data_IF_534037503039
#
_entry.id   IF_534037503039
#
_cell.length_a   1.000
_cell.length_b   1.000
_cell.length_c   1.000
_cell.angle_alpha   90.00
_cell.angle_beta   90.00
_cell.angle_gamma   90.00
#
_symmetry.space_group_name_H-M   'P 1'
#
loop_
_entity.id
_entity.type
_entity.pdbx_description
1 polymer ?
#
# COMPACT_ATOMS: atom_id res chain seq x y z
N UNK A 1 2.95 -0.21 -1.97
CA UNK A 1 4.57 0.67 -1.33
C UNK A 1 5.37 -0.33 -0.87
N UNK A 2 6.67 0.29 -1.24
CA UNK A 2 8.18 -0.76 -0.86
C UNK A 2 8.55 -0.34 0.26
N UNK A 3 7.97 0.90 1.30
CA UNK A 3 8.85 0.85 2.32
C UNK A 3 8.55 -1.11 3.12
N UNK A 4 9.79 -0.78 3.58
CA UNK A 4 10.85 -1.74 4.48
C UNK A 4 11.72 -1.64 5.73
N UNK A 5 11.37 -2.21 6.84
CA UNK A 5 12.39 -2.44 7.80
C UNK A 5 13.10 -3.36 7.38
N UNK A 6 13.18 -4.27 6.69
CA UNK A 6 14.17 -5.36 6.30
C UNK A 6 15.24 -4.64 5.49
N UNK A 7 15.12 -4.28 4.61
CA UNK A 7 15.53 -2.89 3.84
C UNK A 7 15.79 -1.87 4.67
N UNK A 8 15.68 -1.58 5.48
CA UNK A 8 15.56 -0.39 6.16
C UNK A 8 14.95 1.03 5.56
N UNK A 9 14.07 0.94 4.56
CA UNK A 9 14.15 2.22 3.39
C UNK A 9 13.71 3.58 4.37
N UNK A 10 14.99 4.43 3.79
CA UNK A 10 14.49 5.34 4.98
C UNK A 10 15.35 5.86 6.18
N UNK A 11 15.78 4.64 6.23
CA UNK A 11 16.05 4.81 7.86
C UNK A 11 14.57 4.31 9.17
N UNK A 12 13.61 3.80 8.18
CA UNK A 12 12.61 3.19 9.00
C UNK A 12 12.65 2.57 10.41
N UNK A 13 13.74 1.98 10.38
CA UNK A 13 14.02 1.15 11.88
C UNK A 13 14.02 1.98 12.62
N UNK A 14 14.37 3.38 12.91
CA UNK A 14 14.46 4.19 13.83
C UNK A 14 12.66 4.85 14.40
N UNK A 15 11.99 4.63 13.62
CA UNK A 15 10.44 4.99 13.83
C UNK A 15 10.03 3.46 14.62
N UNK A 16 10.61 2.24 13.24
CA UNK A 16 9.35 1.37 13.78
C UNK A 16 10.66 0.17 13.23
N UNK A 17 11.25 -0.89 14.74
CA UNK A 17 12.01 -1.71 14.46
C UNK A 17 11.85 -2.81 13.54
N UNK A 18 10.20 -3.26 13.88
CA UNK A 18 9.41 -4.07 13.23
C UNK A 18 8.26 -3.83 12.18
N UNK A 19 8.36 -3.69 11.15
CA UNK A 19 7.02 -3.30 10.28
C UNK A 19 6.38 -4.31 9.74
N UNK A 20 5.12 -3.79 9.45
CA UNK A 20 4.49 -5.06 8.43
C UNK A 20 3.74 -4.04 7.76
N UNK A 21 3.81 -4.42 6.18
CA UNK A 21 3.72 -3.33 5.43
C UNK A 21 2.54 -4.40 4.53
N UNK A 22 1.52 -3.93 4.55
CA UNK A 22 -0.09 -4.04 4.32
C UNK A 22 -0.69 -3.40 2.98
N UNK A 23 0.77 -3.24 2.64
CA UNK A 23 0.23 -2.29 1.20
C UNK A 23 0.12 -3.11 -0.19
N UNK A 24 -1.18 -3.08 -0.49
CA UNK A 24 -1.64 -3.89 -1.72
C UNK A 24 -1.05 -3.16 -3.21
N UNK A 25 -1.69 -3.63 -3.95
CA UNK A 25 -1.63 -3.42 -5.29
C UNK A 25 -2.13 -1.87 -5.62
N UNK A 26 -2.73 -0.54 -5.77
CA UNK A 26 -3.40 0.26 -6.46
C UNK A 26 -4.76 -0.25 -4.82
N UNK A 27 -4.16 0.04 -3.87
CA UNK A 27 -5.46 0.45 -2.43
C UNK A 27 -5.97 2.05 -2.44
N UNK A 28 -6.99 1.36 -2.42
CA UNK A 28 -8.13 2.20 -2.17
C UNK A 28 -8.70 2.33 -0.23
N UNK A 29 -9.48 3.82 -0.22
CA UNK A 29 -9.77 3.71 0.89
C UNK A 29 -10.86 2.76 1.84
N UNK A 30 -10.99 1.77 0.68
CA UNK A 30 -11.93 0.45 1.21
C UNK A 30 -10.95 -0.49 1.95
N UNK A 31 -9.80 -0.35 1.09
CA UNK A 31 -8.66 -1.37 1.55
C UNK A 31 -7.85 -0.63 3.18
N UNK A 32 -7.75 0.37 2.79
CA UNK A 32 -7.74 1.13 4.35
C UNK A 32 -9.25 0.93 5.49
N UNK A 33 -10.16 0.82 5.15
CA UNK A 33 -10.84 0.29 5.83
C UNK A 33 -10.90 -0.92 6.67
N UNK A 34 -10.67 -2.03 5.45
CA UNK A 34 -10.29 -3.08 5.97
C UNK A 34 -9.27 -3.72 6.54
N UNK A 35 -8.13 -2.98 6.26
CA UNK A 35 -6.79 -3.45 6.85
C UNK A 35 -7.51 -2.74 8.32
N UNK A 36 -7.95 -1.67 8.37
CA UNK A 36 -7.90 -0.83 10.04
C UNK A 36 -8.49 -1.82 10.87
N UNK A 37 -9.49 -2.29 10.24
CA UNK A 37 -11.09 -3.16 10.98
C UNK A 37 -9.93 -4.30 11.20
N UNK A 38 -8.88 -5.35 10.40
CA UNK A 38 -7.89 -6.13 11.11
C UNK A 38 -7.17 -5.75 12.27
N UNK A 39 -6.17 -4.71 11.97
CA UNK A 39 -5.61 -3.90 12.70
C UNK A 39 -5.77 -3.89 14.28
N UNK A 40 -7.22 -3.41 14.32
CA UNK A 40 -8.06 -2.80 15.31
C UNK A 40 -8.73 -4.15 16.37
N UNK A 41 -8.86 -5.28 15.67
CA UNK A 41 -9.38 -6.47 16.35
C UNK A 41 -7.61 -7.35 16.47
N UNK A 42 -7.13 -6.57 16.13
CA UNK A 42 -5.41 -7.68 16.49
C UNK A 42 -5.48 -7.64 18.09
N UNK A 43 -5.24 -9.04 19.05
CA UNK A 43 -4.83 -8.85 20.08
C UNK A 43 -3.64 -8.21 20.46
N UNK A 44 -2.69 -7.86 19.66
CA UNK A 44 -1.45 -7.53 19.62
C UNK A 44 -1.20 -6.39 18.61
N UNK A 45 -1.72 -5.34 19.15
CA UNK A 45 -2.42 -3.92 18.76
C UNK A 45 -1.08 -3.17 18.35
N UNK A 46 -1.03 -2.59 17.35
CA UNK A 46 0.69 -1.63 17.06
C UNK A 46 0.40 -0.70 17.60
N UNK A 47 1.63 0.07 17.98
CA UNK A 47 2.24 1.09 18.44
C UNK A 47 1.93 2.62 17.49
N UNK A 48 2.06 2.21 16.16
CA UNK A 48 2.27 2.97 15.21
C UNK A 48 1.96 2.28 13.76
N UNK A 49 0.74 3.37 12.97
CA UNK A 49 0.38 3.22 12.12
C UNK A 49 1.04 3.82 10.75
N UNK A 50 1.40 3.80 9.64
CA UNK A 50 1.89 4.29 8.58
C UNK A 50 1.04 3.85 7.91
N UNK A 51 -0.05 5.63 6.80
CA UNK A 51 -0.20 5.44 6.23
C UNK A 51 -0.25 6.07 4.81
N UNK A 52 0.25 5.29 3.61
CA UNK A 52 0.68 6.28 2.04
C UNK A 52 -0.73 6.67 1.65
N UNK A 53 -0.38 7.87 1.12
CA UNK A 53 -1.53 8.46 0.89
C UNK A 53 -1.56 8.77 -0.82
N UNK A 54 -2.23 7.78 -1.62
CA UNK A 54 -1.76 8.13 -2.72
C UNK A 54 -3.36 9.58 -2.90
N UNK A 55 -2.78 9.26 -4.54
CA UNK A 55 -3.11 10.91 -5.48
C UNK A 55 -5.26 10.49 -5.01
N UNK A 56 -5.69 9.29 -5.01
CA UNK A 56 -7.18 8.96 -4.87
C UNK A 56 -7.53 8.20 -3.71
N UNK A 57 -6.76 8.89 -2.63
CA UNK A 57 -6.74 7.90 -1.69
C UNK A 57 -8.76 8.65 -0.21
N UNK A 58 -8.28 10.07 -1.42
CA UNK A 58 -9.63 10.40 -0.48
C UNK A 58 -10.73 10.62 -1.57
N UNK A 59 -10.98 9.35 -2.12
CA UNK A 59 -12.49 8.88 -2.89
C UNK A 59 -12.77 7.42 -3.05
N UNK A 60 -14.32 7.06 -2.86
CA UNK A 60 -14.42 5.48 -2.72
C UNK A 60 -14.78 4.77 -4.13
N UNK A 61 -14.78 3.47 -4.56
CA UNK A 61 -14.76 3.07 -5.27
C UNK A 61 -13.36 3.35 -6.25
N UNK A 62 -12.43 3.31 -5.90
CA UNK A 62 -11.39 3.80 -6.62
C UNK A 62 -10.36 2.34 -7.43
N UNK A 63 -10.84 1.24 -6.56
CA UNK A 63 -10.30 0.09 -6.68
C UNK A 63 -11.77 -1.08 -6.90
N UNK A 64 -12.39 -2.30 -7.41
CA UNK A 64 -12.69 -3.46 -7.00
C UNK A 64 -12.52 -4.57 -6.35
N UNK A 65 -10.99 -4.98 -6.66
CA UNK A 65 -10.75 -5.89 -5.66
C UNK A 65 -11.27 -5.87 -4.03
N UNK A 66 -10.63 -4.66 -3.53
CA UNK A 66 -11.61 -4.93 -1.79
C UNK A 66 -13.06 -5.75 -2.01
N UNK A 67 -13.73 -5.93 -3.20
CA UNK A 67 -14.70 -6.92 -2.83
C UNK A 67 -14.86 -7.92 -2.25
N UNK A 68 -13.29 -8.78 -2.74
CA UNK A 68 -12.87 -10.11 -1.56
C UNK A 68 -12.75 -9.74 -0.58
N UNK A 69 -12.81 -8.61 0.05
CA UNK A 69 -13.07 -8.37 1.41
C UNK A 69 -14.09 -7.69 2.03
N UNK A 70 -15.41 -7.84 1.51
CA UNK A 70 -16.47 -6.92 1.92
C UNK A 70 -17.08 -7.20 3.13
N UNK A 71 -16.64 -8.26 3.51
CA UNK A 71 -16.77 -8.79 5.24
C UNK A 71 -16.19 -8.08 6.20
N UNK A 72 -15.01 -7.43 5.86
CA UNK A 72 -14.32 -6.80 6.88
C UNK A 72 -14.28 -5.20 7.02
N UNK A 73 -14.76 -4.68 5.56
CA UNK A 73 -15.65 -3.36 5.04
C UNK A 73 -16.31 -3.38 5.53
N UNK A 74 -17.21 -4.00 5.94
CA UNK A 74 -19.24 -3.79 6.21
C UNK A 74 -18.78 -3.92 7.29
N UNK A 75 -18.02 -4.96 8.27
CA UNK A 75 -17.69 -4.54 9.63
C UNK A 75 -16.84 -3.52 9.95
N UNK A 76 -16.04 -2.84 9.55
CA UNK A 76 -15.35 -1.49 10.06
C UNK A 76 -16.77 -0.44 9.50
N UNK A 77 -17.47 -0.45 8.87
CA UNK A 77 -18.67 0.41 8.54
C UNK A 77 -19.25 0.71 9.87
N UNK A 78 -19.78 -0.39 10.24
CA UNK A 78 -20.49 -0.82 11.60
C UNK A 78 -20.22 0.20 12.82
N UNK A 79 -18.38 -0.21 12.89
CA UNK A 79 -18.06 0.83 14.06
C UNK A 79 -18.03 1.77 13.89
N UNK A 80 -17.82 2.22 12.25
CA UNK A 80 -17.89 3.89 11.88
C UNK A 80 -19.26 4.73 12.03
N UNK A 81 -19.96 3.68 12.61
CA UNK A 81 -21.74 4.12 12.60
C UNK A 81 -21.99 4.10 13.53
N UNK A 82 -21.66 3.02 14.36
CA UNK A 82 -21.70 3.22 16.11
C UNK A 82 -20.69 4.07 16.70
N UNK A 83 -19.90 5.26 16.63
CA UNK A 83 -19.53 6.23 16.99
C UNK A 83 -20.80 6.88 17.18
N UNK A 84 -21.70 6.68 16.88
CA UNK A 84 -23.32 7.61 17.52
C UNK A 84 -24.17 6.48 18.75
N UNK A 85 -23.99 5.07 19.02
CA UNK A 85 -25.06 4.54 19.93
C UNK A 85 -23.71 2.97 21.06
N UNK A 86 -23.54 3.09 21.44
CA UNK A 86 -23.06 1.54 22.86
C UNK A 86 -23.36 0.58 22.57
N UNK A 87 -21.93 -0.19 22.22
CA UNK A 87 -21.79 -1.17 22.60
C UNK A 87 -22.10 -2.69 21.40
N UNK A 88 -21.93 -3.36 21.42
CA UNK A 88 -21.20 -4.55 22.08
C UNK A 88 -20.00 -5.25 21.63
N UNK A 89 -19.02 -6.01 22.76
CA UNK A 89 -17.91 -6.57 21.68
C UNK A 89 -18.03 -8.28 21.95
N UNK A 90 -18.16 -8.57 20.72
CA UNK A 90 -18.59 -9.60 19.97
C UNK A 90 -17.09 -10.31 20.72
N UNK A 91 -17.22 -11.84 20.17
CA UNK A 91 -16.12 -12.40 20.86
C UNK A 91 -15.04 -12.73 19.52
N UNK A 92 -13.92 -12.83 19.85
CA UNK A 92 -12.34 -12.96 19.23
C UNK A 92 -12.64 -14.71 18.62
N UNK A 93 -13.20 -15.29 19.51
CA UNK A 93 -12.85 -17.05 19.45
C UNK A 93 -14.21 -17.48 18.49
N UNK A 94 -15.04 -16.71 18.05
CA UNK A 94 -16.01 -17.15 17.30
C UNK A 94 -16.17 -16.86 15.88
N UNK A 95 -15.06 -15.53 15.82
CA UNK A 95 -14.89 -15.30 14.57
C UNK A 95 -13.67 -16.31 14.19
N UNK A 96 -12.68 -16.50 14.76
CA UNK A 96 -11.67 -17.39 14.05
C UNK A 96 -12.06 -18.71 13.88
N UNK A 97 -13.24 -19.43 14.59
CA UNK A 97 -13.96 -20.52 13.78
C UNK A 97 -14.20 -20.58 12.28
N UNK A 98 -14.97 -19.55 12.23
CA UNK A 98 -15.78 -19.15 11.17
C UNK A 98 -14.46 -19.03 9.66
N UNK A 99 -13.48 -18.45 10.34
CA UNK A 99 -12.31 -18.07 9.34
C UNK A 99 -11.09 -19.49 9.03
N UNK A 100 -11.54 -20.63 10.00
CA UNK A 100 -10.94 -21.82 9.49
C UNK A 100 -11.19 -22.78 8.49
N UNK A 101 -12.57 -22.63 8.05
CA UNK A 101 -13.36 -23.12 6.87
C UNK A 101 -13.42 -22.09 6.16
N UNK A 102 -12.43 -20.79 5.77
CA UNK A 102 -12.22 -20.20 4.07
C UNK A 102 -12.14 -21.11 3.17
N UNK A 103 -14.29 -21.52 2.68
CA UNK A 103 -14.39 -22.77 1.69
C UNK A 103 -13.91 -21.20 0.46
N UNK A 104 -13.71 -20.09 -0.22
CA UNK A 104 -13.65 -19.33 -1.32
C UNK A 104 -11.98 -19.75 -0.99
N UNK A 105 -10.75 -19.41 0.19
CA UNK A 105 -9.81 -20.06 -0.06
C UNK A 105 -9.13 -21.20 -0.64
N UNK A 106 -10.65 -22.13 -0.12
CA UNK A 106 -10.11 -23.77 -0.23
C UNK A 106 -10.71 -24.05 -1.61
N UNK A 107 -11.73 -23.30 -2.01
CA UNK A 107 -12.34 -23.65 -3.67
C UNK A 107 -11.09 -22.75 -4.74
N UNK A 108 -10.62 -21.51 -4.23
CA UNK A 108 -9.08 -21.18 -5.00
C UNK A 108 -8.01 -22.02 -4.92
N UNK A 109 -8.15 -22.30 -3.83
CA UNK A 109 -6.47 -23.52 -3.96
C UNK A 109 -6.57 -24.86 -4.42
N UNK A 110 -7.74 -25.12 -4.65
CA UNK A 110 -8.40 -26.40 -5.47
C UNK A 110 -8.30 -25.65 -7.22
N UNK A 111 -9.01 -24.60 -7.41
CA UNK A 111 -8.90 -24.36 -8.80
C UNK A 111 -7.18 -23.99 -9.27
N UNK A 112 -6.90 -23.75 -8.08
CA UNK A 112 -5.18 -23.15 -8.76
C UNK A 112 -4.34 -24.55 -8.79
N UNK A 113 -4.70 -25.90 -8.25
CA UNK A 113 -4.14 -27.41 -7.94
C UNK A 113 -5.35 -27.87 -9.89
N UNK A 114 -6.65 -27.53 -10.32
CA UNK A 114 -6.96 -27.68 -11.37
C UNK A 114 -6.79 -27.06 -13.03
N UNK A 115 -6.21 -25.67 -12.63
CA UNK A 115 -6.21 -25.04 -13.78
C UNK A 115 -4.84 -25.15 -14.33
N UNK A 116 -4.64 -26.16 -14.62
CA UNK A 116 -3.43 -26.43 -15.42
C UNK A 116 -3.38 -25.86 -16.85
N UNK A 117 -3.12 -24.36 -16.89
CA UNK A 117 -2.65 -24.19 -18.26
C UNK A 117 -1.37 -24.31 -18.95
N UNK A 118 -0.37 -25.25 -17.92
CA UNK A 118 0.89 -25.71 -18.68
C UNK A 118 0.38 -26.89 -19.28
N UNK A 119 0.53 -27.55 -20.73
CA UNK A 119 0.27 -28.77 -21.12
C UNK A 119 1.00 -29.46 -20.83
N UNK A 120 1.89 -29.81 -19.96
CA UNK A 120 3.32 -30.33 -19.58
C UNK A 120 3.48 -31.08 -17.91
N UNK A 121 2.19 -30.46 -17.14
CA UNK A 121 2.97 -30.89 -15.79
C UNK A 121 2.07 -31.77 -15.83
N UNK A 122 2.55 -33.31 -15.74
CA UNK A 122 2.37 -34.66 -14.90
C UNK A 122 1.62 -34.79 -13.66
N UNK A 123 0.79 -35.00 -12.81
CA UNK A 123 -0.04 -35.16 -11.64
C UNK A 123 1.45 -35.13 -10.31
N UNK A 124 2.46 -35.76 -10.83
CA UNK A 124 3.45 -35.53 -9.64
C UNK A 124 4.45 -34.17 -9.49
N UNK A 125 4.01 -33.40 -10.59
CA UNK A 125 4.99 -31.69 -10.75
C UNK A 125 3.91 -31.23 -9.81
N UNK A 126 2.81 -31.25 -9.43
CA UNK A 126 1.46 -30.71 -8.57
C UNK A 126 2.50 -30.62 -6.99
N UNK A 127 3.02 -31.79 -6.70
CA UNK A 127 3.56 -32.02 -5.38
C UNK A 127 4.76 -31.55 -5.62
N UNK A 128 5.38 -31.52 -6.42
CA UNK A 128 6.72 -31.28 -6.80
C UNK A 128 6.83 -29.55 -6.80
N UNK A 129 6.19 -28.86 -7.00
CA UNK A 129 6.25 -27.29 -6.68
C UNK A 129 7.32 -26.85 -4.81
N UNK A 130 8.40 -27.41 -5.73
CA UNK A 130 9.05 -27.16 -5.02
C UNK A 130 9.04 -25.39 -4.18
N UNK A 131 9.03 -25.36 -2.81
CA UNK A 131 9.40 -24.28 -2.42
C UNK A 131 10.65 -23.86 -2.55
N UNK A 132 10.87 -22.81 -3.69
CA UNK A 132 12.00 -22.32 -4.09
C UNK A 132 12.39 -21.96 -2.91
N UNK A 133 13.18 -21.74 -1.85
CA UNK A 133 14.12 -21.44 -1.27
C UNK A 133 14.59 -20.12 -1.63
N UNK A 134 15.02 -18.94 -2.20
CA UNK A 134 15.83 -17.86 -2.62
C UNK A 134 16.97 -18.04 -2.03
N UNK A 135 18.15 -18.17 -2.81
CA UNK A 135 19.59 -17.82 -2.97
C UNK A 135 19.69 -16.84 -1.17
N UNK A 136 20.34 -17.29 -0.35
CA UNK A 136 20.20 -16.40 0.64
C UNK A 136 21.30 -15.37 0.73
N UNK A 137 21.62 -14.73 -0.36
CA UNK A 137 22.62 -13.72 -0.62
C UNK A 137 21.78 -13.07 -2.04
N UNK A 138 21.01 -12.04 -1.92
CA UNK A 138 20.90 -11.09 -3.24
C UNK A 138 20.34 -9.62 -2.70
N UNK A 139 20.77 -8.70 -3.66
CA UNK A 139 20.61 -7.22 -3.43
C UNK A 139 19.67 -6.94 -3.79
N UNK A 140 18.71 -6.60 -3.00
CA UNK A 140 17.28 -5.96 -2.95
C UNK A 140 17.16 -4.99 -4.34
N UNK A 141 17.93 -4.22 -4.43
CA UNK A 141 18.21 -2.78 -5.41
C UNK A 141 18.31 -3.84 -6.40
N UNK A 142 18.84 -4.61 -7.00
CA UNK A 142 19.02 -5.52 -8.32
C UNK A 142 18.02 -6.44 -8.40
N UNK A 143 17.21 -6.81 -7.60
CA UNK A 143 15.75 -8.21 -7.75
C UNK A 143 16.61 -8.91 -7.70
N UNK A 144 15.29 -10.12 -7.79
CA UNK A 144 16.32 -11.56 -7.65
C UNK A 144 15.11 -11.89 -8.97
N UNK A 145 15.36 -13.53 -9.14
CA UNK A 145 15.08 -14.06 -10.35
C UNK A 145 13.26 -14.34 -10.35
N UNK A 146 12.76 -13.91 -8.95
CA UNK A 146 11.68 -13.78 -9.28
C UNK A 146 11.16 -12.67 -8.39
N UNK A 147 9.67 -12.34 -8.64
CA UNK A 147 9.38 -11.15 -7.15
C UNK A 147 9.58 -11.60 -6.14
N UNK A 148 9.61 -10.93 -4.85
CA UNK A 148 9.64 -11.88 -3.42
C UNK A 148 8.61 -10.93 -2.68
N UNK A 149 8.22 -11.21 -2.00
CA UNK A 149 7.72 -10.76 -0.82
C UNK A 149 8.63 -10.87 0.96
N UNK A 150 9.07 -10.04 1.26
CA UNK A 150 9.68 -10.30 2.02
C UNK A 150 8.77 -10.61 3.65
N UNK A 151 9.71 -10.91 5.01
CA UNK A 151 9.36 -11.40 6.18
C UNK A 151 7.99 -10.52 6.52
N UNK A 152 8.58 -8.70 6.05
CA UNK A 152 7.69 -7.39 6.67
C UNK A 152 6.86 -7.43 5.79
N UNK A 153 6.57 -7.97 4.82
CA UNK A 153 5.23 -7.88 3.79
C UNK A 153 5.80 -7.03 2.11
N UNK A 154 6.87 -6.74 2.31
CA UNK A 154 7.41 -5.47 1.71
C UNK A 154 7.72 -6.77 0.03
N UNK A 155 7.06 -5.99 -0.82
CA UNK A 155 7.82 -6.61 -2.25
C UNK A 155 9.22 -5.77 -2.84
N UNK A 156 9.80 -7.20 -3.27
CA UNK A 156 10.99 -6.73 -3.84
C UNK A 156 10.57 -7.31 -5.80
N UNK A 157 11.07 -6.37 -6.51
CA UNK A 157 10.69 -7.12 -7.76
C UNK A 157 11.76 -7.88 -8.55
N UNK A 158 11.32 -8.27 -9.36
CA UNK A 158 11.90 -9.16 -10.29
C UNK A 158 13.05 -8.69 -10.69
N UNK A 159 14.77 -9.01 -10.92
CA UNK A 159 15.69 -8.56 -11.55
C UNK A 159 15.74 -7.94 -13.05
N UNK A 160 14.70 -8.72 -13.81
CA UNK A 160 14.50 -8.96 -15.04
C UNK A 160 13.50 -7.35 -15.58
N UNK A 161 12.88 -7.29 -14.55
CA UNK A 161 11.72 -6.27 -14.34
C UNK A 161 12.62 -4.66 -14.17
N UNK A 162 13.57 -5.11 -13.34
CA UNK A 162 14.43 -4.08 -12.98
C UNK A 162 14.98 -3.52 -13.90
N UNK A 163 16.02 -4.48 -14.47
CA UNK A 163 16.58 -4.55 -15.54
C UNK A 163 16.31 -3.51 -16.79
N UNK A 164 15.22 -4.04 -17.44
CA UNK A 164 14.32 -3.74 -18.66
C UNK A 164 13.66 -2.02 -17.97
N UNK A 165 13.48 -1.63 -17.01
CA UNK A 165 12.65 -0.27 -16.41
C UNK A 165 14.32 0.71 -16.52
N UNK A 166 15.28 -0.13 -16.08
CA UNK A 166 16.47 0.77 -15.97
C UNK A 166 16.92 1.02 -17.31
N UNK A 167 16.83 0.27 -18.87
CA UNK A 167 16.85 0.23 -19.81
C UNK A 167 16.00 0.96 -20.94
N UNK A 168 14.67 1.01 -20.51
CA UNK A 168 13.47 1.35 -21.33
C UNK A 168 13.49 3.22 -20.34
N UNK A 169 13.88 3.68 -19.75
CA UNK A 169 13.85 4.65 -18.93
C UNK A 169 13.75 5.80 -19.95
N UNK A 170 14.48 5.64 -21.31
CA UNK A 170 14.25 6.84 -22.33
C UNK A 170 12.81 7.29 -22.65
N UNK A 171 11.76 6.38 -22.34
CA UNK A 171 10.26 6.47 -22.79
C UNK A 171 9.08 7.14 -22.12
N UNK A 172 9.28 7.27 -20.49
CA UNK A 172 8.61 8.01 -19.52
C UNK A 172 8.22 9.67 -19.84
N UNK A 173 7.01 10.30 -20.15
CA UNK A 173 6.80 10.93 -20.73
C UNK A 173 5.65 11.88 -19.20
N UNK A 174 5.29 12.59 -19.64
CA UNK A 174 4.47 13.56 -19.26
C UNK A 174 3.13 13.20 -19.48
N UNK A 175 2.60 12.65 -20.35
CA UNK A 175 1.18 11.45 -20.75
C UNK A 175 1.26 10.30 -20.65
N UNK A 176 2.24 9.81 -20.11
CA UNK A 176 2.08 8.43 -19.51
C UNK A 176 0.73 8.08 -19.15
N UNK A 177 0.38 7.09 -19.37
CA UNK A 177 -0.78 6.27 -18.59
C UNK A 177 -1.00 6.15 -17.46
N UNK A 178 0.38 5.56 -16.69
CA UNK A 178 0.46 5.52 -15.44
C UNK A 178 0.38 6.39 -14.62
N UNK A 179 0.95 7.76 -15.28
CA UNK A 179 0.29 9.06 -14.39
C UNK A 179 -0.63 9.77 -14.57
N UNK A 180 -1.61 9.04 -15.13
CA UNK A 180 -3.48 9.36 -15.44
C UNK A 180 -3.69 7.67 -13.73
N UNK A 181 -3.84 6.85 -13.53
CA UNK A 181 -3.89 6.12 -13.08
C UNK A 181 -4.72 6.46 -11.77
N UNK A 182 -5.95 6.02 -11.67
CA UNK A 182 -7.36 6.75 -11.14
C UNK A 182 -7.15 8.20 -10.56
N UNK A 183 -7.40 9.00 -11.74
CA UNK A 183 -6.82 10.36 -11.74
C UNK A 183 -7.82 10.65 -12.16
N UNK A 184 -9.37 10.11 -12.18
CA UNK A 184 -10.28 10.89 -12.86
C UNK A 184 -11.51 11.22 -11.80
N UNK A 185 -12.57 12.16 -12.53
CA UNK A 185 -13.04 12.92 -12.00
C UNK A 185 -12.96 14.22 -11.20
N UNK A 186 -13.62 14.29 -10.10
CA UNK A 186 -13.45 15.27 -8.87
C UNK A 186 -12.14 14.91 -8.54
N UNK A 187 -11.49 15.97 -7.52
CA UNK A 187 -10.06 16.38 -6.48
C UNK A 187 -10.41 14.95 -5.66
N UNK A 188 -11.55 15.18 -4.83
CA UNK A 188 -11.86 14.43 -3.54
C UNK A 188 -13.12 14.05 -3.29
N UNK A 189 -14.15 13.50 -2.95
CA UNK A 189 -14.89 13.12 -2.38
C UNK A 189 -15.09 13.40 -0.82
N UNK A 190 -15.59 14.38 -0.08
CA UNK A 190 -16.02 15.51 1.16
C UNK A 190 -16.72 13.95 1.99
N UNK A 191 -17.04 13.43 1.22
CA UNK A 191 -17.66 12.37 2.20
C UNK A 191 -16.91 11.03 2.81
N UNK A 192 -15.89 10.85 1.46
CA UNK A 192 -14.45 9.72 1.86
C UNK A 192 -13.83 10.53 2.33
N UNK A 193 -13.21 12.48 3.07
CA UNK A 193 -12.32 12.88 3.52
C UNK A 193 -12.71 12.69 4.73
N UNK A 194 -14.27 12.87 4.91
CA UNK A 194 -15.02 12.42 6.69
C UNK A 194 -14.42 10.84 6.96
N UNK A 195 -14.95 10.32 6.16
CA UNK A 195 -14.53 8.64 6.71
C UNK A 195 -13.19 8.32 6.68
N UNK A 196 -12.46 9.04 6.34
CA UNK A 196 -10.94 8.55 6.22
C UNK A 196 -10.67 9.52 7.42
N UNK A 197 -10.74 10.54 8.02
CA UNK A 197 -11.13 11.10 9.24
C UNK A 197 -11.27 10.36 10.40
N UNK A 198 -12.76 9.57 10.53
CA UNK A 198 -13.13 8.49 11.68
C UNK A 198 -11.90 7.63 11.71
N UNK A 199 -11.51 6.91 10.28
CA UNK A 199 -10.34 5.92 10.37
C UNK A 199 -9.43 6.29 11.52
N UNK A 200 -8.99 7.80 11.20
CA UNK A 200 -7.62 8.17 12.36
C UNK A 200 -8.59 8.53 13.62
N UNK A 201 -9.61 9.22 13.54
CA UNK A 201 -9.55 9.29 15.29
C UNK A 201 -9.69 7.84 15.64
N UNK A 202 -10.60 7.22 15.31
CA UNK A 202 -10.38 5.50 15.96
C UNK A 202 -8.92 4.64 15.97
N UNK A 203 -8.17 4.92 15.46
CA UNK A 203 -7.06 4.47 15.42
C UNK A 203 -6.19 5.34 16.63
N UNK A 204 -6.32 6.64 17.13
CA UNK A 204 -5.57 7.63 18.08
C UNK A 204 -6.65 7.24 19.22
N UNK A 205 -7.70 6.92 18.81
CA UNK A 205 -8.67 6.63 20.33
C UNK A 205 -8.03 5.66 20.85
N UNK A 206 -7.58 4.76 20.33
CA UNK A 206 -6.80 3.05 20.74
C UNK A 206 -5.18 3.48 20.68
N UNK A 207 -5.10 4.68 21.03
CA UNK A 207 -3.73 4.71 21.40
C UNK A 207 -2.77 4.80 20.28
N UNK A 208 -2.74 4.79 19.24
CA UNK A 208 -1.75 4.49 17.87
C UNK A 208 -1.61 5.64 17.64
N UNK A 209 -0.20 5.54 17.11
CA UNK A 209 0.41 6.82 16.78
C UNK A 209 0.27 6.65 14.94
N UNK A 210 -0.36 7.35 14.53
CA UNK A 210 -0.50 7.67 13.37
C UNK A 210 0.37 8.75 12.41
N UNK A 211 0.91 8.47 11.31
CA UNK A 211 2.32 8.91 10.62
C UNK A 211 1.23 8.73 8.78
N UNK A 212 1.68 9.71 8.32
CA UNK A 212 0.83 9.91 6.61
C UNK A 212 2.43 9.44 5.55
N UNK A 213 2.60 9.03 5.09
CA UNK A 213 3.75 8.88 3.67
C UNK A 213 3.09 9.63 2.70
N UNK A 214 3.62 10.55 2.11
CA UNK A 214 3.58 10.43 0.29
C UNK A 214 5.02 9.84 -0.64
N UNK A 215 4.61 9.29 -1.44
CA UNK A 215 5.67 8.45 -2.05
C UNK A 215 5.63 9.61 -3.33
N UNK A 216 6.81 9.91 -3.48
CA UNK A 216 7.04 10.90 -4.91
C UNK A 216 7.11 10.19 -6.55
N UNK A 217 6.62 11.32 -7.05
CA UNK A 217 5.64 10.51 -8.83
C UNK A 217 7.49 11.15 -9.42
N UNK A 218 7.41 10.43 -11.14
CA UNK A 218 8.49 10.47 -11.71
C UNK A 218 8.75 12.27 -12.06
N UNK A 219 9.87 12.84 -11.99
CA UNK A 219 10.37 14.40 -12.22
C UNK A 219 9.52 15.06 -13.43
N UNK A 220 9.66 13.99 -14.56
CA UNK A 220 8.91 14.39 -15.87
C UNK A 220 7.69 14.97 -15.59
N UNK A 221 6.91 14.85 -14.75
CA UNK A 221 5.49 14.83 -14.44
C UNK A 221 5.47 16.38 -14.08
N UNK A 222 6.20 16.86 -13.05
CA UNK A 222 5.93 18.29 -12.60
C UNK A 222 7.19 19.29 -13.08
N UNK A 223 7.76 18.61 -14.16
CA UNK A 223 8.56 19.79 -15.07
C UNK A 223 7.79 19.87 -16.32
N UNK A 224 6.90 19.18 -16.77
CA UNK A 224 5.51 19.37 -17.41
C UNK A 224 4.31 20.51 -16.84
N UNK A 225 4.65 20.72 -15.56
CA UNK A 225 3.92 21.96 -15.37
C UNK A 225 2.58 21.42 -14.80
N UNK A 226 1.32 21.91 -14.43
CA UNK A 226 -0.15 21.63 -14.19
C UNK A 226 -0.47 21.06 -14.91
N UNK A 227 0.06 19.67 -15.62
CA UNK A 227 -1.06 18.73 -15.96
C UNK A 227 -2.17 18.30 -14.89
N UNK A 228 -3.28 17.33 -15.41
CA UNK A 228 -3.88 17.54 -14.61
C UNK A 228 -3.34 16.32 -13.47
N UNK A 229 -2.58 15.14 -13.74
CA UNK A 229 -2.02 14.41 -12.25
C UNK A 229 -1.10 15.09 -11.64
N UNK A 230 -0.57 16.37 -11.57
CA UNK A 230 0.45 17.04 -10.81
C UNK A 230 -0.86 18.41 -9.88
N UNK A 231 -1.52 19.15 -10.42
CA UNK A 231 -2.98 19.64 -10.41
C UNK A 231 -3.17 19.10 -8.66
N UNK A 232 -3.73 17.80 -9.16
CA UNK A 232 -4.52 16.55 -8.52
C UNK A 232 -3.76 16.24 -7.19
N UNK A 233 -2.57 15.77 -7.42
CA UNK A 233 -1.40 15.25 -6.43
C UNK A 233 -0.71 16.48 -5.87
N UNK A 234 -0.74 17.66 -5.96
CA UNK A 234 -0.65 19.28 -5.02
C UNK A 234 -2.16 19.49 -3.93
N UNK A 235 -3.38 19.29 -5.12
CA UNK A 235 -4.17 19.48 -4.12
C UNK A 235 -4.50 18.24 -2.99
N UNK A 236 -4.51 16.92 -3.03
CA UNK A 236 -4.50 16.16 -2.13
C UNK A 236 -3.13 16.47 -0.97
N UNK A 237 -2.23 16.75 -1.68
CA UNK A 237 -0.98 16.75 -0.54
C UNK A 237 -1.35 17.87 0.45
N UNK A 238 -2.08 19.00 -0.02
CA UNK A 238 -2.47 20.15 0.32
C UNK A 238 -3.64 19.99 1.08
N UNK A 239 -4.58 18.76 1.14
CA UNK A 239 -5.88 18.65 2.13
C UNK A 239 -5.41 17.73 3.43
N UNK A 240 -4.32 16.93 2.96
CA UNK A 240 -3.29 15.99 3.90
C UNK A 240 -2.78 16.81 4.93
N UNK A 241 -1.99 17.72 4.49
CA UNK A 241 -1.35 18.95 5.06
C UNK A 241 -2.39 19.53 6.46
N UNK A 242 -3.69 20.04 5.81
CA UNK A 242 -4.85 20.52 6.64
C UNK A 242 -5.26 19.80 7.81
N UNK A 243 -5.19 18.16 7.61
CA UNK A 243 -5.59 16.83 8.31
C UNK A 243 -4.41 17.06 9.35
N UNK A 244 -3.16 17.15 8.83
CA UNK A 244 -2.10 17.00 9.73
C UNK A 244 -1.87 18.07 10.51
N UNK A 245 -2.40 19.17 10.26
CA UNK A 245 -2.76 19.99 11.54
C UNK A 245 -3.73 19.76 12.34
N UNK A 246 -4.89 19.72 11.86
CA UNK A 246 -6.21 19.05 12.78
C UNK A 246 -5.78 17.83 13.82
N UNK A 247 -5.25 17.43 12.98
CA UNK A 247 -4.65 15.60 14.13
C UNK A 247 -3.74 15.57 14.30
N UNK A 248 -2.51 16.79 14.33
CA UNK A 248 -1.33 16.48 14.97
C UNK A 248 -0.34 15.29 14.53
N UNK A 249 -0.51 14.99 13.27
CA UNK A 249 0.13 14.10 12.93
C UNK A 249 1.04 14.36 11.60
N UNK A 250 2.05 13.42 11.87
CA UNK A 250 3.66 13.36 10.81
C UNK A 250 3.26 12.92 9.91
N UNK A 251 4.24 13.76 8.87
CA UNK A 251 4.46 13.45 7.52
C UNK A 251 5.53 13.36 6.77
N UNK A 252 5.29 12.30 5.97
CA UNK A 252 7.14 11.84 5.66
C UNK A 252 6.84 11.62 3.92
N UNK A 253 7.94 12.62 3.09
CA UNK A 253 8.21 12.63 1.02
C UNK A 253 7.02 13.79 0.99
N UNK A 254 7.07 13.71 0.09
CA UNK A 254 6.20 14.26 -0.68
C UNK A 254 6.14 13.74 -2.27
N UNK A 255 4.73 13.90 -3.00
CA UNK A 255 4.19 13.47 -4.05
C UNK A 255 5.70 14.18 -5.19
N UNK A 256 6.05 15.79 -4.79
CA UNK A 256 7.15 16.16 -5.80
C UNK A 256 8.59 15.52 -5.24
N UNK A 257 9.26 15.38 -6.88
CA UNK A 257 10.48 14.21 -6.37
C UNK A 257 11.42 15.26 -6.12
N UNK A 258 11.30 16.86 -6.26
CA UNK A 258 12.48 17.60 -5.92
C UNK A 258 12.27 18.00 -4.65
N UNK A 259 11.43 17.90 -3.55
CA UNK A 259 11.08 18.45 -2.35
C UNK A 259 12.20 16.87 -1.54
N UNK A 260 11.69 15.49 -2.18
CA UNK A 260 12.23 14.48 -1.41
C UNK A 260 14.32 14.63 -2.17
N UNK A 261 14.97 14.95 -3.51
CA UNK A 261 15.58 14.92 -4.01
C UNK A 261 15.80 13.83 -4.95
N UNK A 262 15.20 13.40 -5.27
CA UNK A 262 14.66 11.71 -5.90
C UNK A 262 14.84 12.29 -7.67
N UNK A 263 15.80 11.85 -8.17
CA UNK A 263 16.17 12.19 -9.90
C UNK A 263 15.24 11.09 -10.45
N UNK A 264 15.49 11.56 -11.85
CA UNK A 264 14.72 10.63 -12.96
C UNK A 264 14.87 9.24 -13.20
N UNK A 265 16.48 8.75 -12.70
CA UNK A 265 16.36 7.27 -12.95
C UNK A 265 16.23 6.14 -11.93
N UNK A 266 15.52 7.19 -10.53
CA UNK A 266 15.56 6.92 -9.54
C UNK A 266 13.95 5.72 -9.13
N UNK A 267 13.12 5.62 -10.65
CA UNK A 267 12.00 5.35 -10.79
C UNK A 267 11.68 3.92 -11.50
N UNK A 268 10.82 3.58 -11.15
CA UNK A 268 10.11 2.06 -12.50
C UNK A 268 9.41 2.77 -13.88
N UNK A 269 8.51 3.76 -13.38
CA UNK A 269 7.82 4.48 -14.36
C UNK A 269 7.00 5.48 -13.72
N UNK A 270 5.97 5.94 -14.13
CA UNK A 270 5.91 7.57 -13.52
C UNK A 270 5.08 7.73 -12.04
N UNK A 271 5.05 7.00 -11.79
CA UNK A 271 4.37 6.79 -10.41
C UNK A 271 5.13 5.69 -8.98
N UNK A 272 6.00 4.52 -10.03
CA UNK A 272 6.74 3.74 -8.77
C UNK A 272 8.08 4.14 -8.63
N UNK A 273 9.04 4.65 -6.88
CA UNK A 273 9.90 5.18 -6.81
C UNK A 273 10.33 3.58 -6.72
N UNK A 274 11.90 3.84 -7.46
CA UNK A 274 12.89 2.72 -6.65
C UNK A 274 13.38 3.18 -5.19
N UNK A 275 13.93 1.60 -4.91
CA UNK A 275 14.79 2.15 -3.40
C UNK A 275 15.97 3.00 -2.88
N UNK A 276 15.97 3.58 -4.19
CA UNK A 276 17.19 4.58 -4.21
C UNK A 276 16.34 5.72 -3.90
N UNK A 277 15.31 5.99 -4.37
CA UNK A 277 14.41 7.18 -4.15
C UNK A 277 13.50 7.39 -2.93
N UNK A 278 13.36 5.96 -2.26
CA UNK A 278 12.24 5.80 -1.04
C UNK A 278 13.50 5.97 -0.21
N UNK A 279 14.82 5.92 -0.26
CA UNK A 279 15.69 5.80 1.00
C UNK A 279 16.15 7.52 1.19
N UNK A 280 15.89 8.04 0.31
CA UNK A 280 15.23 9.51 0.56
C UNK A 280 14.52 10.43 1.73
N UNK A 281 12.99 9.81 1.89
CA UNK A 281 12.48 9.44 2.72
C UNK A 281 12.59 9.31 3.69
N UNK A 282 13.66 10.40 4.29
CA UNK A 282 13.96 10.64 5.69
C UNK A 282 13.23 9.98 6.66
N UNK A 283 12.64 9.21 7.59
CA UNK A 283 11.74 9.15 8.65
C UNK A 283 12.56 9.36 10.14
N UNK A 284 13.24 9.92 9.90
CA UNK A 284 14.16 11.14 11.15
C UNK A 284 13.85 12.46 11.58
N UNK A 285 13.81 13.12 12.36
CA UNK A 285 14.35 14.62 11.96
C UNK A 285 15.80 14.82 11.75
#
# INVERSE_FOLDING_TARGET
MQISSIRNTGNIQQQCKNLLNLGVSGGSLEDLAIFSFIILNNPNLPKKVFIDIDPWTFKFGMDSRYGAYQFYYNEMNKILEEENNNKDKASYWSKIGKNIFNFQYFYYSLLTLTNNNDKTTTPSSLLSKNILYPLTSYDYTNGYIYPIILQDGSRVYAKDFILSHKNSNPFITATDKDANYKISGEIYDPNALKYFEKIISLYKKNGIDVKFIFTPYHPVLFKAGNIKPVTHMTEIEKITKNLTKSYNIKTYGSYSPEKVGCKNDDFFDAMHPTTPCLNKIKFSE
#
